data_IF_029994168739
#
_entry.id   IF_029994168739
#
_cell.length_a   1.000
_cell.length_b   1.000
_cell.length_c   1.000
_cell.angle_alpha   90.00
_cell.angle_beta   90.00
_cell.angle_gamma   90.00
#
_symmetry.space_group_name_H-M   'P 1'
#
loop_
_entity.id
_entity.type
_entity.pdbx_description
1 polymer ?
#
# COMPACT_ATOMS: atom_id res chain seq x y z
N UNK A 1 3.93 32.31 34.57
CA UNK A 1 4.92 31.42 34.16
C UNK A 1 4.36 29.95 33.96
N UNK A 2 4.12 29.48 34.85
CA UNK A 2 3.65 28.11 34.88
C UNK A 2 2.55 28.13 34.19
N UNK A 3 1.37 28.22 34.33
CA UNK A 3 0.57 28.20 33.43
C UNK A 3 0.54 28.02 32.16
N UNK A 4 1.46 29.18 31.33
CA UNK A 4 2.01 29.07 30.07
C UNK A 4 2.53 27.73 29.26
N UNK A 5 3.28 27.56 30.36
CA UNK A 5 4.45 25.78 29.77
C UNK A 5 2.91 24.81 30.17
N UNK A 6 2.04 24.71 30.82
CA UNK A 6 0.75 23.70 31.21
C UNK A 6 0.01 23.78 29.67
N UNK A 7 -0.14 24.93 29.37
CA UNK A 7 -0.89 25.22 28.00
C UNK A 7 -0.30 24.77 26.44
N UNK A 8 1.21 25.06 26.24
CA UNK A 8 2.17 24.89 25.43
C UNK A 8 2.29 23.39 25.34
N UNK A 9 2.39 22.65 26.76
CA UNK A 9 2.62 20.98 27.20
C UNK A 9 1.37 20.34 26.11
N UNK A 10 0.07 21.19 27.27
CA UNK A 10 -1.06 20.51 26.57
C UNK A 10 -2.08 20.03 25.07
N UNK A 11 -1.18 21.40 24.89
CA UNK A 11 -1.51 21.69 23.28
C UNK A 11 -0.32 21.14 22.41
N UNK A 12 0.90 20.76 22.65
CA UNK A 12 1.76 19.62 22.04
C UNK A 12 1.49 18.56 21.85
N UNK A 13 0.88 17.51 23.29
CA UNK A 13 0.18 16.48 23.38
C UNK A 13 -1.21 16.27 22.60
N UNK A 14 -1.99 17.13 22.28
CA UNK A 14 -2.84 17.15 21.47
C UNK A 14 -2.51 16.66 19.75
N UNK A 15 -1.53 18.07 19.67
CA UNK A 15 -1.38 17.78 18.40
C UNK A 15 -0.25 16.40 18.34
N UNK A 16 0.26 16.19 18.62
CA UNK A 16 1.23 14.74 19.11
C UNK A 16 0.13 13.55 18.77
N UNK A 17 -1.20 13.77 19.30
CA UNK A 17 -2.58 12.12 19.45
C UNK A 17 -2.85 12.79 18.07
N UNK A 18 -2.73 13.75 17.33
CA UNK A 18 -3.27 13.93 15.84
C UNK A 18 -2.37 13.59 14.71
N UNK A 19 -1.42 13.74 15.06
CA UNK A 19 -0.07 13.25 14.32
C UNK A 19 0.03 11.90 13.96
N UNK A 20 0.00 10.82 15.43
CA UNK A 20 -0.12 9.98 15.00
C UNK A 20 -1.29 8.83 15.07
N UNK A 21 -2.63 9.74 15.21
CA UNK A 21 -3.45 8.93 14.39
C UNK A 21 -3.30 9.35 12.86
N UNK A 22 -2.90 10.36 12.31
CA UNK A 22 -3.09 10.36 10.97
C UNK A 22 -1.72 9.40 10.52
N UNK A 23 -1.42 9.20 11.20
CA UNK A 23 0.11 8.45 10.66
C UNK A 23 -0.29 6.90 10.54
N UNK A 24 -0.94 6.63 11.76
CA UNK A 24 -1.37 5.22 11.73
C UNK A 24 -2.06 5.22 10.61
N UNK A 25 -3.14 5.82 10.05
CA UNK A 25 -3.99 5.66 9.26
C UNK A 25 -3.16 5.46 7.53
N UNK A 26 -2.55 6.26 7.70
CA UNK A 26 -1.41 6.24 6.50
C UNK A 26 -0.35 5.06 6.30
N UNK A 27 -0.40 4.57 7.49
CA UNK A 27 0.74 2.86 7.49
C UNK A 27 -0.38 2.36 7.36
N UNK A 28 -1.49 1.66 7.65
CA UNK A 28 -2.61 0.71 7.55
C UNK A 28 -2.67 0.88 5.82
N UNK A 29 -3.24 2.16 5.10
CA UNK A 29 -2.99 2.42 4.16
C UNK A 29 -1.95 1.80 2.91
N UNK A 30 -0.88 1.88 3.27
CA UNK A 30 0.89 1.43 2.73
C UNK A 30 0.67 0.28 2.65
N UNK A 31 0.23 -0.30 4.13
CA UNK A 31 0.10 -1.74 4.77
C UNK A 31 -0.63 -2.98 3.20
N UNK A 32 -2.10 -2.09 3.49
CA UNK A 32 -3.17 -2.78 2.47
C UNK A 32 -2.63 -2.45 1.14
N UNK A 33 -2.05 -1.47 0.80
CA UNK A 33 -1.57 -1.77 -0.57
C UNK A 33 -0.06 -2.80 -0.95
N UNK A 34 0.49 -2.46 -0.14
CA UNK A 34 1.74 -3.48 0.01
C UNK A 34 1.12 -5.35 -0.31
N UNK A 35 0.23 -5.23 0.79
CA UNK A 35 -0.54 -6.86 0.26
C UNK A 35 -1.28 -7.16 -0.82
N UNK A 36 -1.46 -6.23 -1.60
CA UNK A 36 -2.52 -6.20 -2.99
C UNK A 36 -1.54 -6.08 -3.74
N UNK A 37 -0.56 -5.63 -3.41
CA UNK A 37 1.01 -5.68 -4.43
C UNK A 37 1.38 -6.82 -4.71
N UNK A 38 1.46 -7.60 -3.34
CA UNK A 38 2.37 -8.45 -3.10
C UNK A 38 1.22 -9.96 -3.69
N UNK A 39 0.03 -10.15 -3.55
CA UNK A 39 -0.97 -11.21 -4.01
C UNK A 39 -1.20 -11.06 -5.39
N UNK A 40 -0.77 -9.53 -6.15
CA UNK A 40 -0.55 -9.70 -7.39
C UNK A 40 0.63 -9.84 -8.28
N UNK A 41 1.54 -10.04 -7.45
CA UNK A 41 3.09 -10.01 -7.95
C UNK A 41 3.13 -11.31 -7.85
N UNK A 42 3.00 -12.48 -6.83
CA UNK A 42 3.35 -13.77 -6.37
C UNK A 42 3.03 -14.54 -7.80
N UNK A 43 2.04 -14.69 -8.54
CA UNK A 43 1.63 -15.42 -9.47
C UNK A 43 2.35 -14.85 -10.65
N UNK A 44 2.83 -13.87 -10.67
CA UNK A 44 3.69 -13.48 -11.59
C UNK A 44 5.11 -13.71 -11.88
N UNK A 45 5.78 -13.85 -10.56
CA UNK A 45 6.70 -14.69 -10.36
C UNK A 45 7.12 -15.85 -10.09
N UNK A 46 6.16 -16.52 -10.15
CA UNK A 46 5.87 -17.77 -10.03
C UNK A 46 5.77 -18.36 -11.85
N UNK A 47 4.77 -17.79 -12.46
CA UNK A 47 4.53 -18.16 -13.55
C UNK A 47 6.16 -17.94 -14.78
N UNK A 48 6.60 -16.93 -14.15
CA UNK A 48 8.26 -16.36 -15.01
C UNK A 48 9.18 -17.63 -14.22
N UNK A 49 9.04 -17.69 -13.21
CA UNK A 49 10.57 -18.58 -12.65
C UNK A 49 10.50 -19.81 -12.53
N UNK A 50 9.34 -20.68 -12.30
CA UNK A 50 9.22 -21.87 -12.57
C UNK A 50 9.34 -22.78 -13.91
N UNK A 51 9.05 -22.12 -15.42
CA UNK A 51 9.59 -22.68 -16.53
C UNK A 51 10.84 -22.56 -16.64
N UNK A 52 11.81 -21.33 -15.91
CA UNK A 52 13.26 -21.11 -15.88
C UNK A 52 13.70 -22.63 -15.84
N UNK A 53 13.54 -23.13 -14.33
CA UNK A 53 13.66 -23.90 -13.96
C UNK A 53 13.56 -25.58 -13.94
N UNK A 54 12.21 -25.84 -14.58
CA UNK A 54 11.59 -27.10 -14.56
C UNK A 54 11.72 -27.18 -16.57
N UNK A 55 12.59 -26.41 -17.14
CA UNK A 55 12.11 -26.82 -18.61
C UNK A 55 11.11 -27.22 -19.56
N UNK A 56 10.13 -26.80 -18.80
CA UNK A 56 8.62 -27.64 -19.43
C UNK A 56 8.00 -26.63 -20.58
N UNK A 57 7.40 -26.84 -21.38
CA UNK A 57 6.72 -26.50 -22.55
C UNK A 57 5.25 -26.11 -22.00
N UNK A 58 4.66 -25.69 -20.83
CA UNK A 58 3.42 -25.75 -20.90
C UNK A 58 3.28 -24.70 -21.74
N UNK A 59 1.71 -24.58 -22.14
CA UNK A 59 1.24 -23.35 -22.57
C UNK A 59 0.88 -22.02 -22.02
N UNK A 60 2.36 -21.49 -21.82
CA UNK A 60 1.90 -19.92 -20.81
C UNK A 60 1.41 -19.02 -21.25
N UNK A 61 1.34 -19.02 -22.82
CA UNK A 61 0.91 -17.78 -23.35
C UNK A 61 -0.13 -17.22 -23.02
N UNK A 62 -1.45 -17.75 -22.64
CA UNK A 62 -2.65 -16.92 -22.42
C UNK A 62 -2.54 -16.51 -20.75
N UNK A 63 -1.92 -17.40 -19.86
CA UNK A 63 -1.74 -17.22 -18.90
C UNK A 63 -1.11 -16.10 -18.19
N UNK A 64 0.17 -15.70 -19.60
CA UNK A 64 1.44 -14.64 -19.20
C UNK A 64 0.11 -13.23 -19.29
N UNK A 65 -0.60 -13.43 -20.92
CA UNK A 65 -1.05 -12.21 -21.06
C UNK A 65 -2.00 -11.57 -20.19
N UNK A 66 -3.01 -12.44 -19.38
CA UNK A 66 -3.87 -12.21 -18.00
C UNK A 66 -2.80 -11.15 -17.08
N UNK A 67 -1.68 -12.21 -17.00
CA UNK A 67 -1.05 -11.63 -15.62
C UNK A 67 -0.15 -10.67 -15.68
N UNK A 68 0.33 -10.26 -17.13
CA UNK A 68 0.67 -9.05 -17.18
C UNK A 68 -0.16 -7.62 -17.50
N UNK A 69 -1.25 -8.07 -17.95
CA UNK A 69 -2.28 -7.00 -17.72
C UNK A 69 -3.29 -6.87 -16.13
N UNK A 70 -2.94 -7.85 -15.15
CA UNK A 70 -3.39 -7.44 -13.56
C UNK A 70 -2.11 -6.61 -13.00
N UNK A 71 -1.04 -6.56 -13.16
CA UNK A 71 0.19 -5.78 -12.42
C UNK A 71 -0.48 -4.12 -12.92
N UNK A 72 -0.97 -3.85 -13.68
CA UNK A 72 -1.47 -2.21 -13.81
C UNK A 72 -2.71 -2.55 -12.89
N UNK A 73 -3.34 -3.08 -12.18
CA UNK A 73 -4.77 -2.89 -11.85
C UNK A 73 -3.81 -2.14 -9.87
N UNK A 74 -2.95 -2.52 -9.42
CA UNK A 74 -1.99 -1.59 -8.42
C UNK A 74 -1.92 -0.49 -8.40
N UNK A 75 -1.33 0.14 -9.49
CA UNK A 75 -1.12 0.96 -10.03
C UNK A 75 -2.42 2.07 -10.34
N UNK A 76 -3.67 1.51 -11.39
CA UNK A 76 -4.42 2.00 -11.12
C UNK A 76 -5.26 2.30 -9.83
N UNK A 77 -4.76 1.89 -9.02
CA UNK A 77 -5.92 1.50 -7.99
C UNK A 77 -4.94 3.00 -6.64
N UNK A 78 -3.17 2.77 -6.59
CA UNK A 78 -2.52 3.72 -6.01
C UNK A 78 -3.25 5.23 -5.94
N UNK A 79 -3.77 6.08 -7.09
CA UNK A 79 -4.24 7.15 -6.62
C UNK A 79 -5.24 6.73 -5.71
N UNK A 80 -6.54 6.34 -6.15
CA UNK A 80 -7.43 5.82 -5.15
C UNK A 80 -7.22 5.60 -3.25
N UNK A 81 -6.25 4.72 -3.49
CA UNK A 81 -6.09 4.76 -2.03
C UNK A 81 -4.85 6.16 -1.83
N UNK A 82 -4.62 6.54 -1.65
CA UNK A 82 -3.91 8.01 -1.60
C UNK A 82 -5.33 8.63 -1.29
N UNK A 83 -6.38 9.03 -2.55
CA UNK A 83 -7.33 10.45 -2.16
C UNK A 83 -8.33 9.87 -1.45
N UNK A 84 -8.40 8.36 -0.79
CA UNK A 84 -9.09 7.92 0.47
C UNK A 84 -8.84 8.60 1.36
N UNK A 85 -7.10 8.39 1.47
CA UNK A 85 -6.42 8.57 2.81
C UNK A 85 -6.23 9.51 2.77
N UNK A 86 -6.53 10.70 2.22
CA UNK A 86 -6.29 12.58 2.37
C UNK A 86 -7.43 13.13 3.37
N UNK A 87 -6.46 13.33 4.35
CA UNK A 87 -7.97 14.11 5.53
C UNK A 87 -8.62 15.27 5.09
N UNK A 88 -8.01 16.14 3.78
CA UNK A 88 -8.20 17.02 3.50
C UNK A 88 -9.80 17.16 2.67
N UNK A 89 -9.85 15.86 2.25
CA UNK A 89 -11.48 15.46 1.42
C UNK A 89 -12.49 15.10 2.45
N UNK A 90 -12.47 14.97 3.81
CA UNK A 90 -13.23 14.41 4.65
C UNK A 90 -14.05 15.34 5.82
#
# INVERSE_FOLDING_TARGET
MFLIISVLSQKRRIGQREIWRRNRKMVIQLISISIIYMIIWIPNVVCHVIPLIVSSRLPYETATDILHYVQYIPTLLCPFMSLIGLPEIR
#
